data_IF_120635730610
#
_entry.id   IF_120635730610
#
_cell.length_a   1.000
_cell.length_b   1.000
_cell.length_c   1.000
_cell.angle_alpha   90.00
_cell.angle_beta   90.00
_cell.angle_gamma   90.00
#
_symmetry.space_group_name_H-M   'P 1'
#
loop_
_entity.id
_entity.type
_entity.pdbx_description
1 polymer ?
#
# COMPACT_ATOMS: atom_id res chain seq x y z
N UNK A 1 -8.76 5.27 -13.06
CA UNK A 1 -7.85 5.34 -11.93
C UNK A 1 -7.27 6.61 -12.16
N UNK A 2 -7.24 7.83 -11.32
CA UNK A 2 -6.40 8.90 -11.71
C UNK A 2 -5.07 8.90 -11.97
N UNK A 3 -4.51 7.93 -10.75
CA UNK A 3 -3.24 7.86 -10.99
C UNK A 3 -2.31 6.88 -12.06
N UNK A 4 -3.42 7.01 -12.98
CA UNK A 4 -2.72 6.62 -14.66
C UNK A 4 -2.93 7.72 -15.06
N UNK A 5 -2.74 9.02 -14.98
CA UNK A 5 -3.10 10.30 -15.83
C UNK A 5 -2.41 11.22 -14.83
N UNK A 6 -2.64 11.40 -13.37
CA UNK A 6 -1.77 12.26 -12.68
C UNK A 6 -0.76 11.26 -11.98
N UNK A 7 0.43 11.95 -11.66
CA UNK A 7 1.67 11.35 -10.65
C UNK A 7 0.70 10.89 -9.23
N UNK A 8 1.09 9.90 -9.18
CA UNK A 8 0.36 9.58 -7.62
C UNK A 8 1.35 10.83 -6.45
N UNK A 9 2.50 10.86 -6.52
CA UNK A 9 3.02 11.71 -5.43
C UNK A 9 2.65 13.02 -5.36
N UNK A 10 2.02 13.47 -6.66
CA UNK A 10 1.17 14.64 -6.46
C UNK A 10 -0.08 15.11 -6.07
N UNK A 11 -0.84 13.64 -5.62
CA UNK A 11 -2.02 13.86 -5.71
C UNK A 11 -2.08 13.58 -4.07
N UNK A 12 -2.87 14.38 -3.25
CA UNK A 12 -2.96 14.37 -1.60
C UNK A 12 -4.44 13.35 -1.16
N UNK A 13 -4.22 12.93 0.16
CA UNK A 13 -5.31 11.74 -0.01
C UNK A 13 -5.61 11.76 1.61
N UNK A 14 -6.26 12.05 1.92
CA UNK A 14 -7.00 12.16 3.24
C UNK A 14 -6.62 11.14 3.90
N UNK A 15 -6.18 10.78 5.06
CA UNK A 15 -5.61 9.69 6.14
C UNK A 15 -7.26 9.68 6.70
N UNK A 16 -7.86 8.62 6.19
CA UNK A 16 -9.46 8.27 6.93
C UNK A 16 -9.14 8.34 9.02
N UNK A 17 -9.66 9.11 9.55
CA UNK A 17 -9.85 9.11 10.94
C UNK A 17 -11.42 8.16 11.44
N UNK A 18 -11.39 7.12 11.72
CA UNK A 18 -11.92 5.93 11.51
C UNK A 18 -12.64 5.76 12.81
N UNK A 19 -13.02 7.14 13.88
CA UNK A 19 -13.46 7.63 14.99
C UNK A 19 -14.17 8.64 14.37
N UNK A 20 -14.01 9.72 13.63
CA UNK A 20 -14.66 10.56 13.02
C UNK A 20 -16.30 10.24 11.63
N UNK A 21 -17.27 10.86 12.70
CA UNK A 21 -18.21 10.58 11.79
C UNK A 21 -18.52 8.95 12.13
N UNK A 22 -17.97 8.08 12.86
CA UNK A 22 -18.52 6.71 13.19
C UNK A 22 -19.91 6.67 13.63
N UNK A 23 -20.79 7.04 13.95
CA UNK A 23 -22.26 7.21 13.87
C UNK A 23 -22.69 7.81 12.87
N UNK A 24 -22.41 8.13 11.58
CA UNK A 24 -22.90 8.39 10.57
C UNK A 24 -23.15 7.30 9.63
N UNK A 25 -22.36 6.04 9.91
CA UNK A 25 -22.16 5.02 9.61
C UNK A 25 -22.85 3.83 9.99
N UNK A 26 -23.42 2.76 8.98
CA UNK A 26 -24.66 1.79 9.42
C UNK A 26 -22.75 0.75 9.51
N UNK A 27 -23.29 -0.36 10.59
CA UNK A 27 -22.11 -0.99 10.85
C UNK A 27 -22.16 -2.40 9.92
N UNK A 28 -22.95 -2.42 8.99
CA UNK A 28 -23.03 -3.22 7.38
C UNK A 28 -22.16 -2.64 6.63
N UNK A 29 -21.88 -1.12 6.68
CA UNK A 29 -21.29 -0.84 5.51
C UNK A 29 -20.04 -0.83 5.16
N UNK A 30 -19.80 -1.50 4.45
CA UNK A 30 -18.48 -2.17 3.72
C UNK A 30 -17.37 -1.00 3.54
N UNK A 31 -17.66 0.34 3.60
CA UNK A 31 -17.05 1.73 3.22
C UNK A 31 -16.63 2.50 5.04
N UNK A 32 -17.39 1.98 6.64
CA UNK A 32 -17.10 2.04 7.07
C UNK A 32 -15.73 2.30 7.44
N UNK A 33 -14.83 3.64 7.92
CA UNK A 33 -13.47 3.35 8.30
C UNK A 33 -13.21 2.62 9.62
N UNK A 34 -14.02 2.53 10.41
CA UNK A 34 -13.95 1.96 11.59
C UNK A 34 -13.71 0.27 11.79
N UNK A 35 -14.04 -0.53 10.38
CA UNK A 35 -14.25 -1.83 10.06
C UNK A 35 -12.52 -2.18 10.15
N UNK A 36 -11.55 -0.74 9.29
CA UNK A 36 -10.12 -1.34 8.77
C UNK A 36 -9.23 -0.68 10.12
N UNK A 37 -8.11 -1.80 10.35
CA UNK A 37 -7.09 -1.00 11.27
C UNK A 37 -6.64 0.35 10.41
N UNK A 38 -6.08 0.68 11.76
CA UNK A 38 -5.47 2.09 11.41
C UNK A 38 -4.04 2.02 10.50
N UNK A 39 -3.30 1.30 10.34
CA UNK A 39 -2.54 0.90 9.89
C UNK A 39 -2.46 0.62 8.03
N UNK A 40 -3.77 0.05 8.19
CA UNK A 40 -4.09 0.11 6.79
C UNK A 40 -5.02 1.08 6.14
N UNK A 41 -5.55 1.68 6.85
CA UNK A 41 -5.96 3.16 6.29
C UNK A 41 -5.21 4.45 5.94
N UNK A 42 -3.62 3.94 7.13
CA UNK A 42 -2.55 4.79 7.07
C UNK A 42 -1.96 4.48 5.31
N UNK A 43 -1.90 3.06 5.22
CA UNK A 43 -1.55 2.82 4.27
C UNK A 43 -1.79 2.92 2.79
N UNK A 44 -2.99 2.94 2.54
CA UNK A 44 -3.81 3.61 1.58
C UNK A 44 -3.36 4.58 0.79
N UNK A 45 -2.65 5.89 1.54
CA UNK A 45 -1.85 7.39 1.28
C UNK A 45 -0.85 7.20 0.57
N UNK A 46 0.28 5.73 0.93
CA UNK A 46 1.74 5.88 0.95
C UNK A 46 2.16 6.18 -0.32
N UNK A 47 1.12 5.87 -1.43
CA UNK A 47 1.58 6.50 -2.89
C UNK A 47 1.42 8.28 -3.07
N UNK A 48 1.07 8.43 -2.41
CA UNK A 48 0.26 10.06 -2.59
C UNK A 48 1.11 10.86 -1.38
N UNK A 49 0.57 12.10 -1.18
CA UNK A 49 0.75 12.96 0.16
C UNK A 49 -0.43 12.84 0.80
N UNK A 50 0.45 12.03 2.42
CA UNK A 50 -0.70 12.22 3.13
C UNK A 50 -1.19 12.96 3.84
N UNK A 51 -2.31 13.33 4.00
CA UNK A 51 -2.90 14.40 4.42
C UNK A 51 -3.70 13.91 5.95
N UNK A 52 -3.07 14.18 6.86
CA UNK A 52 -3.99 13.68 8.35
C UNK A 52 -5.09 14.94 8.67
N UNK A 53 -6.25 14.83 8.27
CA UNK A 53 -7.09 15.59 9.05
C UNK A 53 -7.22 15.40 9.94
N UNK A 54 -6.85 15.26 11.11
CA UNK A 54 -7.53 14.98 12.50
C UNK A 54 -7.28 16.01 13.68
N UNK A 55 -8.84 16.16 14.44
CA UNK A 55 -9.12 16.32 15.33
C UNK A 55 -7.59 15.79 16.46
N UNK A 56 -6.38 16.94 16.57
CA UNK A 56 -6.20 15.60 17.67
C UNK A 56 -5.94 16.07 19.20
N UNK A 57 -7.36 16.74 19.67
CA UNK A 57 -8.39 16.21 20.94
C UNK A 57 -8.74 14.95 21.29
N UNK A 58 -8.88 14.36 22.35
CA UNK A 58 -9.74 13.52 22.63
C UNK A 58 -9.43 11.92 21.59
N UNK A 59 -8.14 11.93 20.91
CA UNK A 59 -7.82 10.76 20.20
C UNK A 59 -8.10 9.70 21.34
N UNK A 60 -8.52 8.29 20.91
CA UNK A 60 -8.46 7.16 21.54
C UNK A 60 -6.80 6.58 21.56
N UNK A 61 -7.22 5.52 22.67
CA UNK A 61 -5.34 5.00 22.55
C UNK A 61 -4.47 4.55 21.68
N UNK A 62 -5.49 4.03 21.14
CA UNK A 62 -5.30 3.25 19.11
C UNK A 62 -5.17 4.16 18.35
N UNK A 63 -4.76 5.60 18.40
CA UNK A 63 -4.39 6.66 17.32
C UNK A 63 -3.02 7.22 17.64
N UNK A 64 -2.36 6.75 18.43
CA UNK A 64 -1.44 6.82 19.16
C UNK A 64 -0.40 5.83 18.28
N UNK A 65 -1.07 5.00 17.59
CA UNK A 65 0.00 4.24 16.47
C UNK A 65 0.31 5.06 15.33
N UNK A 66 -0.42 5.96 14.94
CA UNK A 66 0.24 6.90 13.98
C UNK A 66 1.24 7.21 14.09
N UNK A 67 1.46 8.02 15.08
CA UNK A 67 2.81 8.92 15.58
C UNK A 67 3.95 7.86 15.14
N UNK A 68 3.95 6.53 15.24
CA UNK A 68 5.09 5.42 15.20
C UNK A 68 5.13 5.04 13.49
N UNK A 69 3.99 5.23 12.98
CA UNK A 69 3.42 4.91 11.71
C UNK A 69 4.61 5.81 11.19
N UNK A 70 3.96 7.14 11.08
CA UNK A 70 4.95 8.36 10.43
C UNK A 70 5.70 8.23 11.16
N UNK A 71 6.76 7.90 11.95
CA UNK A 71 8.54 7.81 11.98
C UNK A 71 8.83 6.95 10.88
N UNK A 72 7.80 5.71 11.08
CA UNK A 72 9.10 4.82 10.29
C UNK A 72 8.69 5.02 8.97
N UNK A 73 7.52 5.88 8.32
CA UNK A 73 7.23 5.87 6.62
C UNK A 73 8.16 7.24 6.39
N UNK A 74 8.29 8.03 6.98
CA UNK A 74 8.89 9.75 6.76
C UNK A 74 10.41 9.24 5.93
N UNK A 75 11.62 8.53 6.23
CA UNK A 75 12.21 8.33 5.58
C UNK A 75 12.09 7.10 4.58
N UNK A 76 11.31 6.55 4.31
CA UNK A 76 10.66 5.86 3.24
C UNK A 76 10.14 6.32 2.11
N UNK A 77 8.99 7.67 2.92
CA UNK A 77 8.44 8.28 1.68
C UNK A 77 9.17 9.19 0.89
N UNK A 78 10.69 9.72 1.44
CA UNK A 78 11.65 10.73 -0.08
C UNK A 78 11.77 9.55 -1.20
N UNK A 79 12.20 7.86 -0.45
CA UNK A 79 12.68 7.13 -1.57
C UNK A 79 11.35 6.75 -2.52
N UNK A 80 10.26 6.28 -1.76
CA UNK A 80 9.36 5.92 -2.77
C UNK A 80 8.66 6.94 -3.67
N UNK A 81 9.27 8.26 -3.40
CA UNK A 81 8.65 9.34 -4.15
C UNK A 81 9.66 9.65 -5.02
N UNK A 82 10.82 9.00 -5.30
CA UNK A 82 12.23 10.02 -6.05
C UNK A 82 11.62 9.14 -6.95
N UNK A 83 11.12 6.99 -6.84
CA UNK A 83 11.08 7.13 -8.42
C UNK A 83 9.94 7.41 -8.84
N UNK A 84 9.59 6.90 -10.32
CA UNK A 84 8.09 6.96 -11.31
C UNK A 84 6.98 5.90 -10.48
N UNK A 85 5.91 6.50 -9.85
CA UNK A 85 5.17 5.84 -8.91
C UNK A 85 3.96 5.70 -10.30
N UNK A 86 3.97 4.37 -10.59
CA UNK A 86 2.50 3.52 -11.47
C UNK A 86 1.95 2.78 -10.73
N UNK A 87 0.59 2.48 -10.64
CA UNK A 87 -0.21 1.94 -10.29
C UNK A 87 -0.03 0.28 -10.96
N UNK A 88 -0.17 -1.00 -9.81
CA UNK A 88 0.25 -2.03 -10.48
C UNK A 88 -0.89 -3.14 -9.80
N UNK A 89 -1.40 -4.29 -10.41
CA UNK A 89 -2.71 -5.16 -10.18
C UNK A 89 -3.68 -4.39 -10.89
N UNK A 90 -5.32 -5.23 -10.00
CA UNK A 90 -6.10 -4.46 -10.48
C UNK A 90 -6.45 -3.52 -10.06
N UNK A 91 -7.56 -2.89 -10.51
CA UNK A 91 -7.98 -1.39 -10.41
C UNK A 91 -8.52 -1.95 -9.06
N UNK A 92 -9.06 -0.65 -7.81
CA UNK A 92 -9.71 -1.16 -6.16
C UNK A 92 -10.96 -1.28 -6.45
N UNK A 93 -11.57 -2.66 -6.17
CA UNK A 93 -12.53 -2.31 -5.89
C UNK A 93 -13.40 -2.86 -4.60
N UNK A 94 -12.63 -2.96 -3.61
CA UNK A 94 -12.98 -3.36 -2.43
C UNK A 94 -12.72 -4.99 -1.75
N UNK A 95 -11.68 -5.84 -3.38
CA UNK A 95 -11.79 -7.04 -3.23
C UNK A 95 -10.52 -7.53 -3.98
N UNK A 96 -9.71 -6.50 -4.48
CA UNK A 96 -8.85 -6.37 -5.46
C UNK A 96 -7.54 -6.90 -5.06
N UNK A 97 -6.61 -7.35 -5.58
CA UNK A 97 -5.18 -7.28 -5.47
C UNK A 97 -4.18 -6.30 -6.43
N UNK A 98 -4.20 -4.93 -5.47
CA UNK A 98 -4.23 -3.99 -6.36
C UNK A 98 -2.06 -3.32 -5.42
N UNK A 99 -2.16 -2.01 -5.76
CA UNK A 99 -0.82 -1.60 -5.46
C UNK A 99 -0.22 0.13 -6.49
N UNK A 100 1.16 0.27 -5.81
CA UNK A 100 1.39 0.88 -6.49
C UNK A 100 3.16 0.54 -6.56
N UNK A 101 3.69 0.44 -7.97
CA UNK A 101 5.47 -0.04 -7.70
C UNK A 101 5.93 1.75 -7.98
N UNK A 102 7.13 2.03 -7.31
CA UNK A 102 7.82 3.22 -7.52
C UNK A 102 9.43 2.31 -8.28
N UNK A 103 9.70 2.97 -9.49
CA UNK A 103 11.28 2.68 -9.82
C UNK A 103 11.96 3.40 -9.57
N UNK A 104 12.85 3.37 -8.72
CA UNK A 104 14.05 4.52 -8.26
C UNK A 104 15.13 4.28 -9.48
N UNK A 105 15.32 3.32 -10.08
CA UNK A 105 16.51 2.76 -11.42
C UNK A 105 15.89 1.53 -11.70
N UNK A 106 16.72 1.27 -12.59
CA UNK A 106 16.60 -0.03 -13.56
C UNK A 106 16.46 -1.31 -12.50
N UNK A 107 17.26 -1.25 -11.39
CA UNK A 107 17.45 -2.66 -10.73
C UNK A 107 16.55 -2.56 -9.17
N UNK A 108 16.35 -1.28 -8.73
CA UNK A 108 16.20 -1.19 -7.39
C UNK A 108 14.60 -0.05 -7.44
N UNK A 109 14.01 0.21 -6.45
CA UNK A 109 12.54 0.92 -6.15
C UNK A 109 12.07 0.16 -4.88
N UNK A 110 10.54 0.14 -4.91
CA UNK A 110 9.33 0.16 -4.12
C UNK A 110 8.10 -0.21 -4.99
N UNK A 111 7.29 -1.02 -3.74
CA UNK A 111 6.45 -2.10 -4.02
C UNK A 111 5.43 -1.95 -2.62
N UNK A 112 4.14 -1.22 -3.19
CA UNK A 112 3.13 -1.61 -1.89
C UNK A 112 1.95 -2.31 -2.40
N UNK A 113 1.84 -3.65 -2.16
CA UNK A 113 0.36 -4.27 -2.40
C UNK A 113 -0.37 -4.10 -1.67
N UNK A 114 -1.32 -4.05 -1.74
CA UNK A 114 -2.82 -4.44 -1.05
C UNK A 114 -3.95 -5.48 -1.14
N UNK A 115 -4.12 -6.05 -0.08
CA UNK A 115 -4.73 -7.38 0.05
C UNK A 115 -6.23 -6.59 -0.03
N UNK A 116 -7.60 -6.17 -0.55
CA UNK A 116 -8.63 -6.12 0.02
C UNK A 116 -9.49 -7.07 0.59
N UNK A 117 -10.49 -6.79 0.75
CA UNK A 117 -11.51 -8.29 1.22
C UNK A 117 -11.09 -9.28 0.19
N UNK A 118 -10.52 -9.92 -0.09
CA UNK A 118 -10.61 -10.76 -1.00
C UNK A 118 -10.12 -12.42 -0.11
N UNK A 119 -10.97 -13.09 -0.94
CA UNK A 119 -10.85 -14.71 0.01
C UNK A 119 -9.80 -15.09 0.04
N UNK A 120 -8.77 -14.58 -1.35
CA UNK A 120 -7.38 -15.65 -1.31
C UNK A 120 -6.08 -14.65 -0.71
N UNK A 121 -5.62 -15.59 0.40
CA UNK A 121 -4.62 -15.05 0.74
C UNK A 121 -3.20 -15.22 -0.20
N UNK A 122 -3.03 -15.43 -1.49
CA UNK A 122 -2.35 -15.26 -2.17
C UNK A 122 -3.08 -14.41 -3.83
N UNK A 123 -2.02 -13.59 -4.33
CA UNK A 123 -2.75 -12.61 -5.56
C UNK A 123 -1.59 -12.96 -6.19
N UNK A 124 -1.89 -12.85 -7.68
CA UNK A 124 -0.71 -12.84 -8.90
C UNK A 124 -1.13 -10.71 -9.42
N UNK A 125 -0.20 -10.92 -9.14
CA UNK A 125 -0.46 -8.95 -9.72
C UNK A 125 0.82 -8.98 -11.06
N UNK A 126 0.13 -8.12 -11.73
CA UNK A 126 0.75 -7.56 -12.84
C UNK A 126 1.63 -6.40 -12.61
N UNK A 127 3.39 -6.30 -12.91
CA UNK A 127 4.11 -5.55 -12.23
C UNK A 127 4.73 -4.66 -13.56
N UNK A 128 5.53 -3.62 -12.71
CA UNK A 128 6.42 -2.95 -14.08
C UNK A 128 8.06 -3.69 -13.78
N UNK A 129 8.14 -4.61 -13.36
CA UNK A 129 9.07 -5.23 -13.12
C UNK A 129 9.85 -6.76 -14.79
N UNK A 130 10.48 -6.22 -14.57
CA UNK A 130 11.38 -7.04 -16.24
C UNK A 130 11.07 -8.62 -16.34
N UNK A 131 10.35 -8.84 -17.13
CA UNK A 131 10.36 -10.29 -17.65
C UNK A 131 11.31 -11.20 -16.93
N UNK A 132 11.25 -12.45 -16.77
CA UNK A 132 12.15 -13.52 -16.77
C UNK A 132 13.92 -13.01 -15.32
N UNK A 133 13.53 -12.20 -14.98
CA UNK A 133 14.28 -11.41 -13.73
C UNK A 133 14.14 -12.12 -12.44
N UNK A 134 15.05 -12.36 -11.77
CA UNK A 134 15.09 -13.24 -10.60
C UNK A 134 14.89 -11.70 -9.41
N UNK A 135 14.18 -11.33 -8.30
CA UNK A 135 13.55 -10.42 -7.72
C UNK A 135 13.49 -10.49 -6.62
N UNK A 136 14.17 -10.18 -5.76
CA UNK A 136 14.18 -10.03 -4.19
C UNK A 136 13.38 -9.05 -3.55
N UNK A 137 12.19 -9.22 -2.94
CA UNK A 137 11.10 -8.69 -2.31
C UNK A 137 11.64 -8.32 -0.79
N UNK A 138 11.83 -7.08 0.26
CA UNK A 138 12.42 -7.24 1.21
C UNK A 138 11.52 -6.51 1.73
N UNK A 139 9.96 -6.45 3.19
CA UNK A 139 9.19 -6.01 3.57
C UNK A 139 9.84 -4.73 4.97
N UNK A 140 9.30 -3.77 4.01
CA UNK A 140 10.14 -2.53 4.94
C UNK A 140 8.47 -1.65 6.21
N UNK A 141 7.37 -2.02 5.60
CA UNK A 141 6.51 -1.61 6.39
C UNK A 141 5.48 -2.88 5.97
N UNK A 142 4.09 -3.02 7.20
CA UNK A 142 3.27 -4.38 6.28
C UNK A 142 3.42 -5.74 7.46
N UNK A 143 2.68 -6.24 6.87
CA UNK A 143 2.40 -7.66 7.36
C UNK A 143 3.19 -8.93 6.37
N UNK A 144 3.69 -8.62 5.34
CA UNK A 144 4.54 -9.74 3.75
C UNK A 144 5.85 -10.11 4.82
N UNK A 145 6.50 -10.87 4.22
CA UNK A 145 7.41 -11.83 4.77
C UNK A 145 8.73 -11.28 3.36
N UNK A 146 9.76 -11.44 3.25
CA UNK A 146 10.48 -11.40 2.99
C UNK A 146 10.76 -12.67 1.60
N UNK A 147 10.34 -12.63 0.12
CA UNK A 147 10.61 -13.47 -0.14
C UNK A 147 11.68 -13.37 -1.40
N UNK A 148 11.65 -14.07 -2.93
CA UNK A 148 12.70 -13.63 -3.71
C UNK A 148 11.21 -14.60 -4.64
N UNK A 149 11.79 -14.01 -6.36
CA UNK A 149 10.53 -14.35 -7.42
C UNK A 149 11.42 -14.62 -8.73
N UNK A 150 11.39 -15.25 -9.56
CA UNK A 150 11.42 -14.90 -10.58
C UNK A 150 9.99 -14.60 -11.37
N UNK A 151 10.21 -13.34 -11.90
CA UNK A 151 9.37 -12.18 -12.59
C UNK A 151 8.19 -12.91 -13.78
N UNK A 152 7.26 -13.15 -13.86
CA UNK A 152 6.36 -13.80 -15.07
C UNK A 152 6.41 -13.24 -16.37
N UNK A 153 5.55 -13.64 -17.17
CA UNK A 153 5.17 -12.75 -18.81
C UNK A 153 4.13 -11.89 -17.78
N UNK A 154 4.53 -10.79 -18.99
CA UNK A 154 3.86 -9.32 -18.28
C UNK A 154 4.11 -8.42 -16.79
N UNK A 155 5.21 -9.21 -16.59
CA UNK A 155 5.85 -8.61 -15.26
C UNK A 155 5.05 -9.25 -13.70
N UNK A 156 4.71 -10.36 -13.72
CA UNK A 156 3.93 -11.04 -13.27
C UNK A 156 4.40 -11.81 -11.96
N UNK A 157 3.79 -11.26 -10.59
CA UNK A 157 4.48 -11.66 -9.11
C UNK A 157 3.48 -11.74 -8.54
N UNK A 158 3.53 -13.72 -7.97
CA UNK A 158 2.72 -13.70 -6.81
C UNK A 158 2.92 -13.06 -5.31
N UNK A 159 2.26 -12.32 -4.62
CA UNK A 159 2.48 -12.08 -3.21
C UNK A 159 1.26 -12.72 -2.56
N UNK A 160 1.86 -12.57 -1.34
CA UNK A 160 0.99 -13.59 -0.07
C UNK A 160 0.98 -12.66 1.34
N UNK A 161 -0.19 -12.35 1.36
CA UNK A 161 -0.95 -11.50 2.68
C UNK A 161 -1.73 -12.27 3.90
N UNK A 162 -1.79 -12.95 4.61
CA UNK A 162 -2.42 -13.57 5.30
C UNK A 162 -4.31 -12.93 5.29
N UNK A 163 -4.19 -11.53 5.97
CA UNK A 163 -5.58 -10.78 6.90
C UNK A 163 -5.70 -10.23 5.25
N UNK A 164 -6.83 -10.54 5.45
CA UNK A 164 -7.85 -9.46 4.24
C UNK A 164 -7.88 -7.72 4.75
N UNK A 165 -7.76 -6.83 4.07
CA UNK A 165 -7.54 -5.57 4.05
C UNK A 165 -6.61 -5.48 4.51
N UNK A 166 -5.20 -5.89 4.30
CA UNK A 166 -3.93 -5.65 4.77
C UNK A 166 -2.94 -5.49 3.92
N UNK A 167 -1.83 -5.02 4.07
CA UNK A 167 -0.74 -4.31 3.22
C UNK A 167 0.76 -4.87 3.21
N UNK A 168 2.03 -4.77 2.56
CA UNK A 168 2.87 -4.43 2.39
C UNK A 168 3.80 -3.53 1.47
N UNK A 169 4.75 -2.60 2.15
CA UNK A 169 6.05 -2.24 1.65
C UNK A 169 7.17 -2.51 1.33
N UNK A 170 7.16 -2.94 -0.03
CA UNK A 170 8.45 -3.88 0.11
C UNK A 170 9.10 -2.72 -0.91
N UNK A 171 10.76 -2.97 -0.28
CA UNK A 171 11.51 -2.28 -1.40
C UNK A 171 11.99 -3.59 -1.79
N UNK A 172 11.95 -3.17 -3.38
CA UNK A 172 12.70 -4.66 -4.45
C UNK A 172 14.00 -4.35 -4.84
N UNK A 173 14.79 -5.61 -5.20
CA UNK A 173 16.06 -5.78 -6.14
C UNK A 173 16.07 -6.34 -7.45
N UNK A 174 16.18 -5.80 -8.73
CA UNK A 174 16.53 -7.17 -9.63
C UNK A 174 17.89 -7.69 -9.43
N UNK A 175 17.82 -8.72 -9.38
CA UNK A 175 19.24 -9.56 -9.62
C UNK A 175 19.50 -9.62 -11.18
N UNK A 176 21.09 -8.96 -11.06
CA UNK A 176 21.65 -9.19 -12.58
C UNK A 176 21.03 -10.31 -13.43
#
# INVERSE_FOLDING_TARGET
MLSRYVPAEKMQIEFLNKWRNADKHDAADPFAPARYSFDYLFAITLAAQPLAWMEASNLPEEAYITASLLKKYQPLQLRFHQGVILPIGEEPSGRSWTGFQSTVSGTQGYLVVYREDNEQARGTIDTWLPEGKKVTFTPVMGSGKKFAAKVGAQGRVSFELNDKNSFTLYQYEVKP
#
